data_IF_696729907721
#
_entry.id   IF_696729907721
#
_cell.length_a   1.000
_cell.length_b   1.000
_cell.length_c   1.000
_cell.angle_alpha   90.00
_cell.angle_beta   90.00
_cell.angle_gamma   90.00
#
_symmetry.space_group_name_H-M   'P 1'
#
loop_
_entity.id
_entity.type
_entity.pdbx_description
1 polymer ?
#
# COMPACT_ATOMS: atom_id res chain seq x y z
N UNK A 1 -15.35 9.37 4.63
CA UNK A 1 -14.67 9.75 2.88
C UNK A 1 -13.34 10.06 3.56
N UNK A 2 -12.08 8.84 3.28
CA UNK A 2 -10.83 9.35 3.83
C UNK A 2 -9.99 9.32 2.75
N UNK A 3 -10.87 9.30 1.41
CA UNK A 3 -9.98 10.50 -0.10
C UNK A 3 -10.02 11.81 0.00
N UNK A 4 -8.89 11.98 0.10
CA UNK A 4 -8.62 13.76 -0.27
C UNK A 4 -8.88 14.36 -1.60
N UNK A 5 -8.47 13.16 -2.06
CA UNK A 5 -8.60 13.65 -3.71
C UNK A 5 -9.44 12.52 -4.59
N UNK A 6 -10.71 12.93 -5.10
CA UNK A 6 -11.83 11.82 -5.68
C UNK A 6 -11.48 12.53 -7.02
N UNK A 7 -11.50 11.35 -7.86
CA UNK A 7 -12.13 11.53 -9.35
C UNK A 7 -12.78 10.20 -9.81
N UNK A 8 -14.36 10.53 -10.39
CA UNK A 8 -15.54 9.28 -10.55
C UNK A 8 -15.65 9.85 -12.18
N UNK A 9 -15.78 8.75 -12.86
CA UNK A 9 -16.60 8.94 -13.85
C UNK A 9 -17.51 7.00 -14.63
N UNK A 10 -18.52 7.50 -14.33
CA UNK A 10 -19.70 6.20 -14.68
C UNK A 10 -20.32 7.23 -15.41
N UNK A 11 -19.98 5.62 -16.80
CA UNK A 11 -21.60 4.98 -17.60
C UNK A 11 -21.67 3.93 -17.27
N UNK A 12 -23.51 3.90 -17.06
CA UNK A 12 -24.23 2.79 -17.38
C UNK A 12 -25.04 2.46 -18.27
N UNK A 13 -24.41 1.43 -18.84
CA UNK A 13 -25.12 1.07 -20.14
C UNK A 13 -26.51 0.46 -18.81
N UNK A 14 -28.04 1.22 -19.40
CA UNK A 14 -29.29 1.11 -18.82
C UNK A 14 -29.61 0.00 -18.68
N UNK A 15 -28.91 -1.28 -18.15
CA UNK A 15 -29.33 -2.87 -18.61
C UNK A 15 -29.42 -3.48 -17.31
N UNK A 16 -30.21 -3.17 -16.17
CA UNK A 16 -30.12 -3.66 -14.91
C UNK A 16 -30.25 -5.11 -14.72
N UNK A 17 -29.38 -6.15 -14.64
CA UNK A 17 -29.37 -7.29 -14.96
C UNK A 17 -28.92 -7.95 -13.96
N UNK A 18 -29.35 -9.16 -12.90
CA UNK A 18 -29.45 -9.34 -11.81
C UNK A 18 -27.44 -10.51 -11.89
N UNK A 19 -27.26 -10.51 -13.29
CA UNK A 19 -25.91 -11.03 -13.58
C UNK A 19 -24.96 -10.11 -13.10
N UNK A 20 -25.41 -8.92 -13.52
CA UNK A 20 -23.97 -8.10 -13.16
C UNK A 20 -23.99 -7.60 -12.20
N UNK A 21 -24.96 -7.99 -11.22
CA UNK A 21 -24.67 -7.80 -9.50
C UNK A 21 -23.69 -8.77 -9.20
N UNK A 22 -24.06 -10.06 -9.20
CA UNK A 22 -22.96 -11.20 -8.90
C UNK A 22 -21.97 -10.83 -9.55
N UNK A 23 -21.13 -10.23 -10.35
CA UNK A 23 -20.26 -10.26 -11.31
C UNK A 23 -19.78 -9.12 -10.25
N UNK A 24 -19.56 -7.87 -9.90
CA UNK A 24 -19.72 -7.08 -9.17
C UNK A 24 -19.12 -7.40 -7.26
N UNK A 25 -19.83 -8.62 -6.73
CA UNK A 25 -19.58 -8.67 -5.76
C UNK A 25 -18.54 -9.86 -5.85
N UNK A 26 -18.08 -10.49 -6.89
CA UNK A 26 -17.12 -11.34 -6.92
C UNK A 26 -16.12 -10.75 -7.35
N UNK A 27 -15.74 -9.96 -7.91
CA UNK A 27 -15.36 -8.58 -7.78
C UNK A 27 -14.17 -7.95 -6.81
N UNK A 28 -15.14 -8.01 -6.05
CA UNK A 28 -15.32 -7.28 -4.38
C UNK A 28 -14.36 -8.42 -3.51
N UNK A 29 -15.04 -9.35 -3.74
CA UNK A 29 -14.51 -10.71 -2.88
C UNK A 29 -12.74 -10.78 -3.38
N UNK A 30 -12.47 -10.77 -4.54
CA UNK A 30 -10.93 -10.93 -5.26
C UNK A 30 -10.32 -9.75 -4.62
N UNK A 31 -11.10 -8.58 -4.71
CA UNK A 31 -9.76 -7.05 -4.35
C UNK A 31 -9.92 -6.92 -2.69
N UNK A 32 -10.85 -7.21 -1.81
CA UNK A 32 -10.84 -8.20 -0.31
C UNK A 32 -9.64 -8.71 0.15
N UNK A 33 -9.63 -10.39 -1.17
CA UNK A 33 -8.89 -10.95 -0.50
C UNK A 33 -7.50 -10.59 -1.01
N UNK A 34 -6.78 -9.85 -2.53
CA UNK A 34 -5.43 -9.28 -2.71
C UNK A 34 -5.17 -8.22 -1.62
N UNK A 35 -6.10 -7.26 -1.20
CA UNK A 35 -5.86 -6.53 0.12
C UNK A 35 -5.48 -7.39 1.38
N UNK A 36 -5.63 -8.38 1.57
CA UNK A 36 -5.93 -8.94 2.72
C UNK A 36 -4.15 -9.58 2.64
N UNK A 37 -3.95 -9.98 1.70
CA UNK A 37 -2.90 -10.40 1.40
C UNK A 37 -1.33 -9.33 1.65
N UNK A 38 -1.61 -8.48 1.07
CA UNK A 38 -0.99 -6.84 1.21
C UNK A 38 -0.58 -6.34 2.86
N UNK A 39 -1.94 -6.50 3.47
CA UNK A 39 -1.55 -6.39 4.87
C UNK A 39 -0.72 -7.61 5.05
N UNK A 40 -1.06 -8.45 4.86
CA UNK A 40 -0.28 -9.73 5.84
C UNK A 40 1.15 -9.60 5.96
N UNK A 41 1.54 -9.24 4.43
CA UNK A 41 2.61 -8.83 3.91
C UNK A 41 3.36 -7.75 4.74
N UNK A 42 2.93 -6.59 5.04
CA UNK A 42 2.79 -5.36 5.35
C UNK A 42 3.35 -6.00 7.10
N UNK A 43 2.24 -6.64 7.81
CA UNK A 43 2.41 -6.62 9.16
C UNK A 43 3.76 -8.11 9.20
N UNK A 44 3.92 -8.39 8.72
CA UNK A 44 5.07 -9.42 8.72
C UNK A 44 6.55 -9.02 8.68
N UNK A 45 6.49 -7.79 7.46
CA UNK A 45 7.92 -7.49 7.15
C UNK A 45 7.92 -6.32 8.76
N UNK A 46 6.79 -5.51 8.90
CA UNK A 46 6.98 -4.86 10.70
C UNK A 46 7.17 -5.92 11.34
N UNK A 47 6.49 -6.66 11.99
CA UNK A 47 7.47 -8.03 13.06
C UNK A 47 8.41 -8.39 12.86
N UNK A 48 9.32 -8.71 11.53
CA UNK A 48 10.65 -8.75 11.42
C UNK A 48 11.21 -7.60 11.60
N UNK A 49 10.80 -6.39 11.79
CA UNK A 49 12.20 -5.41 12.36
C UNK A 49 11.67 -4.81 13.79
N UNK A 50 10.73 -5.51 14.25
CA UNK A 50 10.77 -5.52 15.79
C UNK A 50 11.47 -6.74 16.44
N UNK A 51 11.48 -8.08 15.54
CA UNK A 51 12.44 -8.99 16.33
C UNK A 51 13.07 -8.40 15.95
N UNK A 52 14.27 -7.99 14.98
CA UNK A 52 15.66 -7.49 14.97
C UNK A 52 15.88 -6.49 16.02
N UNK A 53 14.83 -5.71 16.29
CA UNK A 53 15.51 -4.56 17.15
C UNK A 53 15.32 -5.24 18.38
N UNK A 54 14.19 -5.92 19.04
CA UNK A 54 14.48 -6.92 20.32
C UNK A 54 16.00 -7.67 20.47
N UNK A 55 16.47 -7.92 19.18
CA UNK A 55 17.59 -9.12 19.67
C UNK A 55 19.16 -7.75 19.44
N UNK A 56 19.38 -7.06 18.75
CA UNK A 56 20.49 -6.20 18.58
C UNK A 56 20.40 -4.63 18.67
N UNK A 57 19.22 -4.33 19.28
CA UNK A 57 19.17 -2.88 19.80
C UNK A 57 19.87 -2.04 19.04
N UNK A 58 19.84 -2.11 18.09
CA UNK A 58 20.64 -1.14 16.93
C UNK A 58 19.33 -1.17 15.66
N UNK A 59 18.43 0.09 15.91
CA UNK A 59 17.71 0.93 15.29
C UNK A 59 18.17 1.32 14.06
N UNK A 60 19.48 1.74 14.07
CA UNK A 60 19.75 2.59 12.26
C UNK A 60 20.73 1.68 11.78
N UNK A 61 20.76 0.09 11.81
CA UNK A 61 20.99 -0.51 10.37
C UNK A 61 20.83 -0.71 8.84
N UNK A 62 21.53 -0.77 8.26
CA UNK A 62 21.06 -0.78 6.72
C UNK A 62 20.00 -1.66 6.65
N UNK A 63 20.00 -2.93 7.63
CA UNK A 63 19.10 -3.85 7.12
C UNK A 63 17.86 -3.74 7.63
N UNK A 64 17.65 -2.33 8.28
CA UNK A 64 16.02 -2.27 8.82
C UNK A 64 15.74 -1.09 8.09
N UNK A 65 16.77 -0.34 7.11
CA UNK A 65 16.35 0.66 6.52
C UNK A 65 15.86 -0.06 5.24
N UNK A 66 16.46 -1.07 4.76
CA UNK A 66 15.76 -1.65 3.66
C UNK A 66 14.40 -2.45 4.08
N UNK A 67 14.71 -2.92 5.06
CA UNK A 67 12.86 -3.28 5.30
C UNK A 67 11.83 -1.85 5.49
N UNK A 68 12.27 -0.96 6.26
CA UNK A 68 11.39 0.33 6.09
C UNK A 68 11.00 0.77 4.81
N UNK A 69 11.99 0.94 3.91
CA UNK A 69 11.83 0.95 2.18
C UNK A 69 10.85 0.17 1.80
N UNK A 70 10.90 -1.11 1.86
CA UNK A 70 10.13 -1.98 1.35
C UNK A 70 8.30 -1.78 2.28
N UNK A 71 8.44 -2.05 2.96
CA UNK A 71 7.37 -1.52 3.90
C UNK A 71 6.45 -0.25 3.31
N UNK A 72 7.50 0.79 3.18
CA UNK A 72 6.80 2.08 1.90
C UNK A 72 6.36 1.74 1.22
N UNK A 73 7.13 0.86 0.42
CA UNK A 73 6.78 0.12 -1.01
C UNK A 73 5.11 -0.37 -1.26
N UNK A 74 5.52 -1.10 -0.30
CA UNK A 74 4.30 -2.30 0.17
C UNK A 74 3.06 -1.26 0.11
N UNK A 75 2.97 -0.77 1.18
CA UNK A 75 1.68 0.72 1.60
C UNK A 75 1.50 1.79 0.06
N UNK A 76 2.47 1.98 -0.77
CA UNK A 76 2.28 2.77 -1.85
C UNK A 76 1.49 1.87 -2.94
N UNK A 77 2.38 0.46 -2.48
CA UNK A 77 1.34 -0.68 -3.57
C UNK A 77 -0.25 -0.84 -3.22
N UNK A 78 0.00 -1.18 -1.75
CA UNK A 78 -1.70 -1.45 -1.17
C UNK A 78 -2.93 0.28 -1.40
N UNK A 79 -2.22 1.34 -1.23
CA UNK A 79 -2.84 2.44 -1.69
C UNK A 79 -3.64 2.73 -3.28
N UNK A 80 -2.78 1.73 -4.47
CA UNK A 80 -3.34 2.19 -5.57
C UNK A 80 -3.98 1.06 -6.06
N UNK A 81 -3.01 -0.25 -6.11
CA UNK A 81 -3.19 -1.34 -6.69
C UNK A 81 -4.89 -1.61 -6.41
N UNK A 82 -5.47 -1.79 -5.47
CA UNK A 82 -6.89 -2.19 -5.56
C UNK A 82 -7.92 -1.19 -5.97
N UNK A 83 -7.60 -0.29 -6.41
CA UNK A 83 -8.57 0.50 -6.89
C UNK A 83 -8.30 0.88 -8.49
N UNK A 84 -6.93 0.53 -9.29
CA UNK A 84 -6.98 0.27 -10.21
C UNK A 84 -7.59 -0.78 -10.85
N UNK A 85 -6.87 -2.01 -9.88
CA UNK A 85 -7.80 -2.93 -9.71
C UNK A 85 -9.16 -3.48 -9.87
N UNK A 86 -10.07 -2.37 -9.45
CA UNK A 86 -11.44 -2.40 -9.11
C UNK A 86 -11.97 -1.37 -10.97
N UNK A 87 -11.17 -0.78 -10.75
CA UNK A 87 -11.69 0.17 -11.88
C UNK A 87 -11.62 -0.87 -13.45
N UNK A 88 -10.34 -1.47 -13.92
CA UNK A 88 -9.99 -2.45 -14.65
C UNK A 88 -11.26 -3.25 -14.83
N UNK A 89 -11.35 -4.03 -13.54
CA UNK A 89 -12.30 -5.30 -13.28
C UNK A 89 -13.50 -4.88 -14.20
N UNK A 90 -14.20 -3.96 -13.46
CA UNK A 90 -15.45 -3.42 -13.69
C UNK A 90 -15.81 -3.27 -14.85
N UNK A 91 -14.72 -2.04 -15.23
CA UNK A 91 -14.82 -1.98 -16.89
C UNK A 91 -14.51 -3.20 -17.96
N UNK A 92 -14.01 -4.08 -17.39
CA UNK A 92 -13.62 -5.16 -18.56
C UNK A 92 -15.29 -6.18 -18.31
N UNK A 93 -15.58 -6.72 -17.31
CA UNK A 93 -16.38 -7.45 -17.02
C UNK A 93 -17.52 -7.06 -16.89
N UNK A 94 -18.22 -5.76 -16.86
CA UNK A 94 -19.49 -5.12 -17.11
C UNK A 94 -19.72 -3.87 -18.28
N UNK A 95 -20.89 -4.22 -18.77
CA UNK A 95 -21.01 -3.21 -19.81
C UNK A 95 -21.54 -2.19 -19.37
N UNK A 96 -19.84 -0.77 -19.64
CA UNK A 96 -20.24 0.76 -18.27
C UNK A 96 -19.44 0.75 -18.33
N UNK A 97 -18.60 2.07 -17.85
CA UNK A 97 -17.04 2.19 -17.53
C UNK A 97 -17.59 3.42 -15.96
N UNK A 98 -16.96 2.41 -15.04
CA UNK A 98 -16.44 3.29 -13.87
C UNK A 98 -15.34 3.15 -13.66
N UNK A 99 -14.76 4.69 -13.64
CA UNK A 99 -13.25 4.80 -13.38
C UNK A 99 -13.82 5.40 -11.79
N UNK A 100 -13.25 5.14 -10.87
CA UNK A 100 -13.04 5.87 -9.60
C UNK A 100 -11.34 5.45 -8.99
N UNK A 101 -10.82 6.51 -9.01
CA UNK A 101 -9.78 7.10 -8.77
C UNK A 101 -9.49 8.14 -7.39
N UNK A 102 -8.81 7.87 -6.66
CA UNK A 102 -8.58 8.52 -5.37
C UNK A 102 -7.79 8.46 -4.54
N UNK A 103 -6.87 9.41 -3.32
CA UNK A 103 -5.95 9.34 -3.18
C UNK A 103 -6.14 9.12 -1.42
N UNK A 104 -6.40 7.88 -1.01
CA UNK A 104 -6.59 7.89 0.57
C UNK A 104 -5.46 8.53 1.36
N UNK A 105 -6.04 8.25 2.35
CA UNK A 105 -4.95 8.17 3.60
C UNK A 105 -3.50 7.72 3.35
N UNK A 106 -3.99 6.15 3.17
CA UNK A 106 -3.07 5.11 2.83
C UNK A 106 -1.61 5.56 1.73
N UNK A 107 -1.88 5.99 0.98
CA UNK A 107 -0.70 7.17 0.18
C UNK A 107 0.20 8.23 0.86
N UNK A 108 -0.75 9.07 2.19
CA UNK A 108 -0.14 9.88 2.33
C UNK A 108 0.91 9.29 3.21
N UNK A 109 0.40 8.17 4.11
CA UNK A 109 1.35 7.17 4.91
C UNK A 109 2.61 6.13 4.53
N UNK A 110 2.18 5.93 3.39
CA UNK A 110 2.89 5.92 2.24
C UNK A 110 4.32 6.90 1.87
N UNK A 111 3.87 7.95 1.85
CA UNK A 111 5.20 9.09 1.38
C UNK A 111 5.65 9.44 2.81
N UNK A 112 4.47 9.37 4.33
CA UNK A 112 5.49 9.80 5.40
C UNK A 112 6.51 8.54 5.73
N UNK A 113 6.03 7.12 5.75
CA UNK A 113 7.18 6.20 5.83
C UNK A 113 8.35 6.57 4.83
N UNK A 114 8.11 6.54 3.39
CA UNK A 114 9.14 6.44 2.48
C UNK A 114 10.68 7.78 3.20
N UNK A 115 9.48 9.44 3.82
CA UNK A 115 10.67 10.11 4.66
C UNK A 115 10.89 9.49 5.48
N UNK A 116 10.30 8.82 6.63
CA UNK A 116 11.29 8.00 7.53
C UNK A 116 12.26 7.33 7.44
N UNK A 117 12.04 6.54 6.28
CA UNK A 117 13.01 5.37 5.54
C UNK A 117 14.34 5.82 5.78
N UNK A 118 14.23 7.75 4.71
CA UNK A 118 15.37 8.41 4.72
C UNK A 118 16.19 8.65 5.70
N UNK A 119 14.93 9.16 6.99
CA UNK A 119 15.72 9.46 8.08
C UNK A 119 16.55 8.58 8.91
N UNK A 120 16.01 7.58 8.70
CA UNK A 120 16.71 5.99 8.88
C UNK A 120 17.84 6.33 9.02
N UNK A 121 18.23 6.06 7.38
CA UNK A 121 19.25 6.11 6.30
C UNK A 121 20.49 7.09 6.83
N UNK A 122 19.76 8.20 6.81
CA UNK A 122 21.17 9.62 6.93
C UNK A 122 20.89 9.15 8.48
N UNK A 123 20.64 8.58 9.64
CA UNK A 123 20.99 8.28 10.86
C UNK A 123 22.31 7.07 11.11
N UNK A 124 21.98 5.73 10.02
CA UNK A 124 22.43 5.04 9.83
C UNK A 124 24.18 5.47 9.51
N UNK A 125 23.96 6.20 8.39
CA UNK A 125 25.32 6.93 8.54
C UNK A 125 26.00 7.51 9.24
N UNK A 126 25.33 8.66 10.08
CA UNK A 126 26.06 9.13 10.71
C UNK A 126 26.48 8.24 11.59
N UNK A 127 25.95 7.13 12.81
CA UNK A 127 26.23 6.55 13.54
C UNK A 127 27.82 5.65 13.07
N UNK A 128 27.82 5.49 11.49
CA UNK A 128 29.15 4.52 10.94
C UNK A 128 29.96 5.59 11.15
N UNK A 129 30.56 6.89 10.52
CA UNK A 129 30.97 8.08 10.71
C UNK A 129 31.25 8.43 11.98
N UNK A 130 30.78 8.31 13.10
CA UNK A 130 30.92 8.96 14.23
C UNK A 130 31.73 7.32 14.88
N UNK A 131 31.44 5.95 14.84
CA UNK A 131 32.36 5.01 14.78
C UNK A 131 33.94 4.47 14.43
N UNK A 132 33.80 5.52 13.41
CA UNK A 132 34.43 5.39 12.29
C UNK A 132 36.03 6.59 12.37
N UNK A 133 35.45 7.72 13.42
CA UNK A 133 36.21 8.48 14.42
C UNK A 133 37.14 8.28 15.72
N UNK A 134 36.87 7.42 16.23
CA UNK A 134 37.08 6.83 17.63
C UNK A 134 38.55 5.97 17.39
#
# INVERSE_FOLDING_TARGET
SDTVFYFQTEFFSGVENQQYNQIEEWILVVIAAFSSVLIALLLWTASMIFKDLAAEFMPFSVLTVNRLRRIAGILLVYSLAPQIMYSVLHTVLIPGYSITFGLNMSFFFAIIFYCLTEIFRYGASLQKESDETL
#
